data_IF_668587647229
#
_entry.id   IF_668587647229
#
_cell.length_a   1.000
_cell.length_b   1.000
_cell.length_c   1.000
_cell.angle_alpha   90.00
_cell.angle_beta   90.00
_cell.angle_gamma   90.00
#
_symmetry.space_group_name_H-M   'P 1'
#
loop_
_entity.id
_entity.type
_entity.pdbx_description
1 polymer ?
#
# COMPACT_ATOMS: atom_id res chain seq x y z
N UNK A 1 53.70 11.66 39.68
CA UNK A 1 52.19 10.98 39.87
C UNK A 1 51.68 11.25 38.70
N UNK A 2 51.20 10.59 37.85
CA UNK A 2 50.13 11.59 36.72
C UNK A 2 48.55 11.18 36.51
N UNK A 3 48.30 11.95 36.98
CA UNK A 3 46.44 11.87 36.69
C UNK A 3 46.32 12.23 35.61
N UNK A 4 46.81 12.05 34.50
CA UNK A 4 46.64 13.05 32.77
C UNK A 4 45.51 11.96 32.06
N UNK A 5 45.44 10.38 32.34
CA UNK A 5 44.97 9.78 31.69
C UNK A 5 43.13 9.43 31.99
N UNK A 6 42.69 9.51 33.11
CA UNK A 6 40.94 9.07 33.29
C UNK A 6 40.13 10.20 33.04
N UNK A 7 40.85 11.30 32.39
CA UNK A 7 39.69 11.59 31.76
C UNK A 7 39.16 11.63 30.40
N UNK A 8 40.01 11.20 29.45
CA UNK A 8 39.64 10.43 27.63
C UNK A 8 38.84 9.61 27.73
N UNK A 9 39.11 8.59 28.53
CA UNK A 9 38.48 7.23 28.87
C UNK A 9 36.57 7.44 28.62
N UNK A 10 36.20 8.03 29.72
CA UNK A 10 35.34 8.58 30.28
C UNK A 10 34.47 9.23 28.97
N UNK A 11 35.23 9.92 28.11
CA UNK A 11 34.59 10.81 27.36
C UNK A 11 34.45 9.56 26.50
N UNK A 12 35.20 9.06 25.69
CA UNK A 12 34.79 8.02 24.66
C UNK A 12 33.72 7.02 25.27
N UNK A 13 33.76 6.54 26.13
CA UNK A 13 32.65 5.48 26.79
C UNK A 13 31.19 6.43 26.87
N UNK A 14 31.21 7.71 27.26
CA UNK A 14 29.83 8.69 26.96
C UNK A 14 29.50 8.61 25.37
N UNK A 15 30.13 8.37 24.50
CA UNK A 15 30.14 8.95 23.25
C UNK A 15 29.41 7.42 22.55
N UNK A 16 30.44 6.23 22.95
CA UNK A 16 30.23 5.12 22.76
C UNK A 16 28.58 4.79 22.90
N UNK A 17 28.27 5.07 24.63
CA UNK A 17 26.63 4.74 25.04
C UNK A 17 25.66 5.73 24.68
N UNK A 18 26.21 6.96 23.74
CA UNK A 18 25.46 7.82 23.19
C UNK A 18 24.77 7.28 21.59
N UNK A 19 25.61 6.92 21.13
CA UNK A 19 25.79 5.71 19.68
C UNK A 19 24.57 4.73 19.34
N UNK A 20 25.12 4.38 21.15
CA UNK A 20 24.15 2.67 21.37
C UNK A 20 22.59 2.98 21.75
N UNK A 21 22.08 3.80 22.01
CA UNK A 21 20.94 4.88 22.75
C UNK A 21 20.01 4.99 20.87
N UNK A 22 20.99 6.02 20.24
CA UNK A 22 20.21 6.28 18.77
C UNK A 22 19.95 5.22 18.26
N UNK A 23 20.67 3.77 18.19
CA UNK A 23 20.25 2.99 17.20
C UNK A 23 18.83 2.03 17.85
N UNK A 24 18.48 2.07 18.94
CA UNK A 24 17.44 1.46 19.55
C UNK A 24 16.37 2.32 19.75
N UNK A 25 15.99 3.65 19.26
CA UNK A 25 15.01 4.41 19.27
C UNK A 25 13.77 4.14 17.59
N UNK A 26 14.74 4.08 16.68
CA UNK A 26 14.18 3.72 15.45
C UNK A 26 12.99 2.89 15.61
N UNK A 27 11.92 3.88 15.26
CA UNK A 27 10.73 3.04 15.25
C UNK A 27 10.81 2.55 14.20
N UNK A 28 10.34 0.86 13.90
CA UNK A 28 10.25 0.39 12.74
C UNK A 28 9.28 1.23 11.72
N UNK A 29 9.78 1.83 10.84
CA UNK A 29 9.09 2.47 9.84
C UNK A 29 8.64 1.68 9.15
N UNK A 30 6.70 2.09 9.88
CA UNK A 30 5.51 0.88 9.40
C UNK A 30 5.61 1.13 7.56
N UNK A 31 5.94 0.12 6.85
CA UNK A 31 5.47 0.02 5.81
C UNK A 31 4.35 -0.06 5.27
N UNK A 32 3.88 1.05 4.64
CA UNK A 32 2.16 0.61 3.91
C UNK A 32 1.40 0.80 5.01
N UNK A 33 1.35 2.65 5.07
CA UNK A 33 0.39 2.55 6.48
C UNK A 33 -1.17 2.91 5.90
N UNK A 34 -2.59 1.81 5.92
CA UNK A 34 -3.40 2.20 5.02
C UNK A 34 -4.09 3.55 6.05
N UNK A 35 -4.89 4.67 4.88
CA UNK A 35 -5.82 5.45 5.33
C UNK A 35 -6.69 5.98 5.25
N UNK A 36 -7.44 6.98 4.98
CA UNK A 36 -8.26 7.06 4.37
C UNK A 36 -8.26 7.89 2.83
N UNK A 37 -8.87 7.89 2.32
CA UNK A 37 -9.00 8.64 0.93
C UNK A 37 -9.37 9.82 0.79
N UNK A 38 -8.45 10.84 0.68
CA UNK A 38 -8.56 12.44 0.78
C UNK A 38 -9.44 12.60 -0.83
N UNK A 39 -9.78 14.19 -0.29
CA UNK A 39 -10.93 14.64 -1.60
C UNK A 39 -9.86 14.18 -2.84
N UNK A 40 -8.77 15.08 -2.72
CA UNK A 40 -7.86 15.34 -3.52
C UNK A 40 -7.16 13.86 -4.48
N UNK A 41 -6.99 12.91 -3.74
CA UNK A 41 -6.84 11.43 -4.31
C UNK A 41 -8.25 10.99 -5.00
N UNK A 42 -9.10 10.91 -4.25
CA UNK A 42 -10.40 10.77 -4.93
C UNK A 42 -10.99 11.70 -6.74
N UNK A 43 -10.63 12.57 -6.15
CA UNK A 43 -10.82 13.17 -7.50
C UNK A 43 -9.84 13.14 -8.77
N UNK A 44 -8.68 13.08 -8.24
CA UNK A 44 -7.31 12.54 -9.25
C UNK A 44 -7.40 11.41 -10.06
N UNK A 45 -7.97 10.25 -9.23
CA UNK A 45 -8.49 8.99 -9.32
C UNK A 45 -10.01 8.93 -10.43
N UNK A 46 -10.49 9.76 -10.00
CA UNK A 46 -11.88 9.72 -10.32
C UNK A 46 -12.49 8.56 -9.35
N UNK A 47 -12.37 8.11 -8.06
CA UNK A 47 -12.72 7.09 -7.14
C UNK A 47 -14.23 7.09 -6.64
N UNK A 48 -15.23 6.63 -7.20
CA UNK A 48 -16.58 6.36 -6.67
C UNK A 48 -16.20 6.19 -4.84
N UNK A 49 -17.49 6.55 -4.27
CA UNK A 49 -17.80 6.33 -3.00
C UNK A 49 -17.88 5.34 -2.43
N UNK A 50 -17.26 3.99 -3.22
CA UNK A 50 -17.24 2.60 -2.92
C UNK A 50 -15.73 2.83 -1.47
N UNK A 51 -14.74 3.29 -2.11
CA UNK A 51 -14.07 3.33 -1.68
C UNK A 51 -13.60 4.11 -0.63
N UNK A 52 -12.88 3.71 0.49
CA UNK A 52 -12.89 4.09 1.61
C UNK A 52 -11.02 4.33 2.12
N UNK A 53 -10.52 2.66 1.97
CA UNK A 53 -8.98 2.62 2.71
C UNK A 53 -8.25 3.05 1.09
N UNK A 54 -7.00 3.32 1.26
CA UNK A 54 -5.88 3.44 0.80
C UNK A 54 -4.51 2.86 1.34
N UNK A 55 -3.61 3.03 0.28
CA UNK A 55 -2.17 2.58 0.45
C UNK A 55 -2.11 2.87 -0.93
N UNK A 56 -0.55 3.39 -0.53
CA UNK A 56 0.22 3.94 -1.92
C UNK A 56 2.05 3.56 -1.70
N UNK A 57 1.93 2.66 -3.12
CA UNK A 57 3.86 1.94 -3.07
C UNK A 57 3.87 2.47 -4.57
N UNK A 58 5.13 2.68 -4.18
CA UNK A 58 5.63 4.00 -5.64
C UNK A 58 4.95 4.93 -6.16
N UNK A 59 4.08 5.37 -5.74
CA UNK A 59 2.94 6.33 -6.41
C UNK A 59 1.85 5.40 -7.27
N UNK A 60 2.34 4.33 -7.28
CA UNK A 60 0.60 3.57 -7.14
C UNK A 60 -0.11 3.27 -6.54
N UNK A 61 -1.74 3.30 -6.44
CA UNK A 61 -2.63 3.38 -5.40
C UNK A 61 -3.41 2.00 -5.23
N UNK A 62 -3.24 1.80 -4.28
CA UNK A 62 -4.22 0.43 -3.57
C UNK A 62 -5.18 0.84 -3.32
N UNK A 63 -6.88 0.20 -3.23
CA UNK A 63 -7.85 1.05 -2.97
C UNK A 63 -8.58 -0.17 -2.01
N UNK A 64 -9.37 -0.31 -1.07
CA UNK A 64 -10.37 -0.85 -0.83
C UNK A 64 -11.55 -0.06 -0.29
N UNK A 65 -12.99 -1.32 0.12
CA UNK A 65 -13.91 -0.61 0.65
C UNK A 65 -13.70 -0.27 2.18
N UNK A 66 -14.52 -0.29 3.00
CA UNK A 66 -14.55 -0.47 4.57
C UNK A 66 -14.22 -1.39 5.23
N UNK A 67 -14.92 -2.91 4.75
CA UNK A 67 -14.85 -4.05 4.63
C UNK A 67 -13.94 -4.78 4.33
N UNK A 68 -12.86 -4.49 3.98
CA UNK A 68 -11.50 -4.88 3.47
C UNK A 68 -10.76 -4.87 4.44
N UNK A 69 -9.87 -6.04 4.73
CA UNK A 69 -8.97 -6.05 5.47
C UNK A 69 -7.85 -5.38 5.54
N UNK A 70 -7.51 -4.09 6.59
CA UNK A 70 -6.34 -3.70 6.62
C UNK A 70 -5.05 -4.35 5.81
N UNK A 71 -5.00 -5.66 6.87
CA UNK A 71 -3.67 -6.50 6.22
C UNK A 71 -3.88 -7.02 4.71
N UNK A 72 -4.87 -7.12 3.87
CA UNK A 72 -4.96 -7.24 3.04
C UNK A 72 -4.30 -5.98 1.37
N UNK A 73 -5.02 -4.82 2.06
CA UNK A 73 -4.24 -3.60 1.40
C UNK A 73 -2.60 -3.16 1.93
N UNK A 74 -2.27 -4.09 3.13
CA UNK A 74 -0.29 -4.06 3.46
C UNK A 74 0.27 -5.06 2.64
N UNK A 75 -0.77 -6.65 2.57
CA UNK A 75 0.20 -7.61 1.97
C UNK A 75 0.20 -7.09 0.45
N UNK A 76 -0.92 -6.72 -0.16
CA UNK A 76 -1.13 -6.11 -1.61
C UNK A 76 0.12 -5.30 -2.19
N UNK A 77 0.48 -4.19 -0.90
CA UNK A 77 1.52 -2.87 -1.19
C UNK A 77 2.51 -3.86 -1.13
N UNK A 78 3.24 -5.05 -0.11
CA UNK A 78 4.46 -5.18 -0.39
C UNK A 78 4.57 -6.01 -1.25
N UNK A 79 3.64 -7.10 -1.75
CA UNK A 79 4.15 -7.86 -3.01
C UNK A 79 4.26 -7.21 -3.93
N UNK A 80 3.48 -6.00 -4.15
CA UNK A 80 3.43 -5.36 -6.01
C UNK A 80 5.01 -4.42 -5.31
N UNK A 81 5.18 -3.84 -4.21
CA UNK A 81 6.66 -3.68 -3.84
C UNK A 81 7.89 -4.58 -4.26
N UNK A 82 7.75 -5.65 -3.80
CA UNK A 82 8.88 -6.63 -4.10
C UNK A 82 8.65 -6.94 -5.80
N UNK A 83 7.79 -7.49 -6.33
CA UNK A 83 7.35 -7.85 -7.70
C UNK A 83 8.06 -6.69 -8.64
N UNK A 84 8.02 -5.39 -8.26
CA UNK A 84 8.60 -3.91 -9.13
C UNK A 84 9.88 -3.61 -8.35
N UNK A 85 10.65 -4.24 -7.63
CA UNK A 85 11.81 -3.80 -7.23
C UNK A 85 12.85 -3.53 -8.10
N UNK A 86 13.01 -4.10 -9.15
CA UNK A 86 13.76 -3.74 -10.58
C UNK A 86 13.13 -2.73 -11.32
N UNK A 87 11.99 -2.47 -11.44
CA UNK A 87 11.20 -1.97 -12.51
C UNK A 87 10.46 -1.21 -11.62
N UNK A 88 10.53 -0.21 -10.66
CA UNK A 88 10.10 1.03 -10.01
C UNK A 88 9.32 1.38 -11.14
N UNK A 89 10.06 2.26 -11.93
CA UNK A 89 9.15 3.35 -13.46
C UNK A 89 7.18 2.61 -13.90
N UNK A 90 7.02 0.96 -13.83
CA UNK A 90 6.25 0.85 -13.89
C UNK A 90 5.07 0.85 -13.02
N UNK A 91 4.95 0.93 -12.01
CA UNK A 91 4.17 1.71 -10.66
C UNK A 91 3.72 3.14 -11.14
N UNK A 92 4.81 4.02 -11.64
CA UNK A 92 4.24 4.97 -12.11
C UNK A 92 3.91 5.17 -13.34
N UNK A 93 4.23 4.35 -14.73
CA UNK A 93 3.58 4.36 -15.85
C UNK A 93 1.72 3.99 -15.51
N UNK A 94 1.50 3.03 -14.15
CA UNK A 94 -0.01 2.60 -13.87
C UNK A 94 -0.76 3.87 -13.03
N UNK A 95 0.16 4.58 -12.52
CA UNK A 95 -0.12 6.04 -11.52
C UNK A 95 -0.73 6.63 -13.11
N UNK A 96 0.13 7.19 -13.66
CA UNK A 96 -0.26 8.20 -14.65
C UNK A 96 -1.33 7.82 -15.85
N UNK A 97 -1.65 6.23 -15.47
CA UNK A 97 -2.93 5.80 -16.62
C UNK A 97 -3.96 6.10 -15.65
N UNK A 98 -3.83 6.55 -14.46
CA UNK A 98 -4.62 6.87 -13.32
C UNK A 98 -5.47 5.00 -13.04
N UNK A 99 -4.46 4.27 -12.95
CA UNK A 99 -4.84 2.65 -12.73
C UNK A 99 -4.54 2.20 -11.10
N UNK A 100 -5.33 1.71 -10.35
CA UNK A 100 -5.09 1.40 -9.22
C UNK A 100 -5.56 -0.43 -8.65
N UNK A 101 -5.16 -0.71 -7.95
CA UNK A 101 -4.74 -2.16 -7.44
C UNK A 101 -6.55 -1.94 -6.28
N UNK A 102 -7.62 -2.42 -7.25
CA UNK A 102 -8.84 -2.38 -6.28
C UNK A 102 -9.22 -4.16 -5.35
N UNK A 103 -9.10 -4.04 -3.73
CA UNK A 103 -9.33 -5.07 -3.08
C UNK A 103 -10.89 -5.22 -2.85
N UNK A 104 -11.61 -6.41 -2.85
CA UNK A 104 -12.89 -7.15 -2.62
C UNK A 104 -12.40 -7.78 -1.17
N UNK A 105 -13.72 -7.36 -0.28
CA UNK A 105 -13.52 -8.09 0.68
C UNK A 105 -14.29 -9.76 0.49
N UNK A 106 -13.60 -10.44 1.77
CA UNK A 106 -14.40 -11.71 1.19
C UNK A 106 -15.63 -11.80 0.84
N UNK A 107 -16.54 -11.06 0.95
CA UNK A 107 -18.65 -11.16 0.56
C UNK A 107 -18.74 -9.75 -0.79
N UNK A 108 -17.44 -9.53 -0.92
CA UNK A 108 -17.58 -8.11 -2.12
C UNK A 108 -17.54 -8.88 -3.51
N UNK A 109 -17.88 -8.98 -4.24
CA UNK A 109 -17.98 -9.60 -5.88
C UNK A 109 -17.31 -9.41 -7.17
N UNK A 110 -17.13 -9.39 -7.71
CA UNK A 110 -16.29 -8.29 -9.03
C UNK A 110 -17.30 -7.23 -9.37
N UNK A 111 -18.49 -7.60 -9.73
CA UNK A 111 -19.31 -6.29 -10.28
C UNK A 111 -19.53 -5.17 -8.91
N UNK A 112 -18.98 -5.86 -7.54
CA UNK A 112 -19.24 -4.92 -6.69
C UNK A 112 -18.63 -3.95 -7.01
N UNK A 113 -17.60 -4.09 -7.39
CA UNK A 113 -16.32 -2.89 -7.98
C UNK A 113 -16.93 -2.16 -8.67
N UNK A 114 -16.73 -0.85 -8.67
CA UNK A 114 -17.30 0.58 -9.33
C UNK A 114 -17.15 0.37 -10.62
N UNK A 115 -15.98 0.01 -11.18
CA UNK A 115 -14.98 -0.22 -12.44
C UNK A 115 -15.98 -1.47 -13.52
N UNK A 116 -16.61 -2.24 -12.46
CA UNK A 116 -17.12 -3.49 -13.51
C UNK A 116 -18.57 -4.22 -12.89
N UNK A 117 -19.30 -2.49 -12.35
CA UNK A 117 -20.56 -2.95 -12.05
C UNK A 117 -21.07 -2.73 -13.45
N UNK A 118 -21.08 -2.81 -14.70
CA UNK A 118 -21.68 -2.76 -15.93
C UNK A 118 -21.80 -4.17 -16.04
N UNK A 119 -21.22 -4.76 -15.87
CA UNK A 119 -20.83 -6.06 -16.25
C UNK A 119 -21.80 -7.05 -16.36
N UNK A 120 -22.57 -7.83 -17.26
CA UNK A 120 -23.52 -8.35 -17.31
C UNK A 120 -23.02 -9.79 -18.25
N UNK A 121 -24.04 -10.93 -17.27
CA UNK A 121 -24.72 -10.77 -16.43
C UNK A 121 -24.10 -10.78 -14.91
N UNK A 122 -24.32 -10.22 -14.02
CA UNK A 122 -23.63 -10.47 -12.90
C UNK A 122 -23.12 -11.77 -11.87
N UNK A 123 -24.29 -12.74 -11.85
CA UNK A 123 -23.91 -13.73 -11.85
C UNK A 123 -23.02 -14.64 -12.65
N UNK A 124 -22.26 -14.34 -13.80
CA UNK A 124 -21.55 -15.04 -14.07
C UNK A 124 -20.23 -14.50 -13.92
N UNK A 125 -19.96 -12.87 -14.07
CA UNK A 125 -18.72 -12.29 -13.28
C UNK A 125 -18.40 -12.88 -12.59
N UNK A 126 -19.29 -12.62 -11.25
CA UNK A 126 -18.92 -12.70 -9.97
C UNK A 126 -18.65 -13.98 -9.46
N UNK A 127 -18.78 -15.49 -10.43
CA UNK A 127 -18.65 -16.84 -10.08
C UNK A 127 -17.29 -17.09 -11.04
N UNK A 128 -17.36 -16.13 -11.84
CA UNK A 128 -15.99 -16.52 -13.14
C UNK A 128 -14.78 -15.87 -12.53
N UNK A 129 -15.08 -14.97 -11.43
CA UNK A 129 -13.37 -14.51 -11.42
C UNK A 129 -13.47 -13.88 -9.87
N UNK A 130 -12.37 -13.99 -8.96
CA UNK A 130 -11.85 -12.85 -8.15
C UNK A 130 -10.67 -11.74 -8.37
N UNK A 131 -10.76 -11.42 -9.46
CA UNK A 131 -9.69 -10.85 -9.92
C UNK A 131 -9.75 -9.97 -11.13
N UNK A 132 -9.77 -9.44 -11.81
CA UNK A 132 -9.52 -8.60 -13.49
C UNK A 132 -8.87 -7.77 -13.51
N UNK A 133 -7.89 -7.91 -15.20
CA UNK A 133 -7.08 -6.97 -15.38
C UNK A 133 -7.52 -5.45 -15.93
N UNK A 134 -6.67 -4.41 -15.34
CA UNK A 134 -7.53 -2.93 -16.11
C UNK A 134 -7.45 -3.11 -17.31
N UNK A 135 -8.02 -2.07 -17.90
CA UNK A 135 -8.35 -1.62 -19.32
C UNK A 135 -8.62 0.05 -19.28
N UNK A 136 -8.18 0.71 -20.24
CA UNK A 136 -8.29 2.63 -20.15
C UNK A 136 -9.96 2.81 -19.99
N UNK A 137 -10.57 1.80 -20.16
CA UNK A 137 -12.27 2.16 -19.82
C UNK A 137 -12.45 1.76 -18.58
N UNK A 138 -11.66 0.40 -17.66
CA UNK A 138 -11.75 0.27 -16.48
C UNK A 138 -10.72 0.51 -15.76
N UNK A 139 -10.00 1.62 -15.30
CA UNK A 139 -8.62 1.27 -14.86
C UNK A 139 -8.26 0.94 -13.35
N UNK A 140 -9.42 -0.48 -13.16
CA UNK A 140 -9.14 -0.90 -12.00
C UNK A 140 -8.17 -2.52 -12.50
N UNK A 141 -7.54 -2.49 -11.49
CA UNK A 141 -6.41 -4.23 -11.44
C UNK A 141 -7.66 -5.17 -10.40
N UNK A 142 -8.35 -5.62 -9.83
CA UNK A 142 -9.14 -6.00 -9.01
C UNK A 142 -8.49 -7.15 -8.27
N UNK A 143 -8.61 -7.59 -7.09
CA UNK A 143 -7.92 -9.10 -6.74
C UNK A 143 -9.25 -9.15 -5.41
N UNK A 144 -9.53 -10.43 -5.02
CA UNK A 144 -10.24 -10.67 -3.65
C UNK A 144 -9.12 -10.53 -2.69
N UNK A 145 -9.37 -10.36 -1.04
CA UNK A 145 -8.43 -10.22 -0.11
C UNK A 145 -8.30 -11.70 0.24
N UNK A 146 -8.62 -12.80 -0.04
CA UNK A 146 -8.31 -14.13 0.00
C UNK A 146 -7.03 -14.75 -0.80
N UNK A 147 -6.99 -13.58 -1.70
CA UNK A 147 -5.69 -14.15 -2.83
C UNK A 147 -4.40 -13.69 -2.36
#
# INVERSE_FOLDING_TARGET
MEFRGLSLIFFETLIAFCLITQTLDAKPKNHFEVSEITSTVRQSLNLSGFYRKYVVVGGFSIVGSPKVSDFALKEAAYLIDKMTIKHPEYLQKLAENKVRFSIMARNEFTTDIPEHSDMTPAIFWDKRARGLGATPARPAVSCGEEN
#
